data_IF_417382645393
#
_entry.id   IF_417382645393
#
_cell.length_a   1.000
_cell.length_b   1.000
_cell.length_c   1.000
_cell.angle_alpha   90.00
_cell.angle_beta   90.00
_cell.angle_gamma   90.00
#
_symmetry.space_group_name_H-M   'P 1'
#
loop_
_entity.id
_entity.type
_entity.pdbx_description
1 polymer ?
#
# COMPACT_ATOMS: atom_id res chain seq x y z
N UNK A 1 57.54 -53.22 55.21
CA UNK A 1 56.59 -52.36 55.91
C UNK A 1 56.97 -51.54 56.68
N UNK A 2 57.12 -50.01 56.99
CA UNK A 2 57.18 -49.15 57.92
C UNK A 2 56.67 -47.91 57.57
N UNK A 3 56.04 -47.01 58.57
CA UNK A 3 55.35 -46.08 57.96
C UNK A 3 55.60 -44.42 57.50
N UNK A 4 54.43 -44.41 56.93
CA UNK A 4 54.57 -42.58 56.48
C UNK A 4 53.67 -41.85 57.33
N UNK A 5 54.55 -41.04 57.99
CA UNK A 5 54.22 -39.64 58.64
C UNK A 5 53.48 -38.55 58.10
N UNK A 6 52.05 -38.25 58.32
CA UNK A 6 51.55 -37.45 57.54
C UNK A 6 52.29 -36.06 58.53
N UNK A 7 52.58 -35.16 57.50
CA UNK A 7 52.74 -33.75 57.89
C UNK A 7 52.33 -32.95 56.90
N UNK A 8 51.34 -32.65 56.28
CA UNK A 8 50.82 -31.20 56.13
C UNK A 8 50.43 -30.13 57.24
N UNK A 9 51.24 -29.11 56.83
CA UNK A 9 51.04 -27.48 57.68
C UNK A 9 52.26 -26.56 57.01
N UNK A 10 51.38 -25.52 56.41
CA UNK A 10 51.80 -24.50 56.40
C UNK A 10 52.79 -23.65 55.48
N UNK A 11 52.16 -23.96 53.91
CA UNK A 11 53.14 -23.21 52.91
C UNK A 11 52.10 -22.07 52.58
N UNK A 12 52.00 -20.95 53.13
CA UNK A 12 51.21 -20.04 52.44
C UNK A 12 51.11 -19.08 51.06
N UNK A 13 50.07 -18.79 50.42
CA UNK A 13 50.51 -18.43 49.22
C UNK A 13 51.70 -17.22 48.52
N UNK A 14 52.13 -17.17 49.75
CA UNK A 14 53.41 -16.08 49.24
C UNK A 14 54.87 -16.83 48.87
N UNK A 15 54.71 -18.34 49.19
CA UNK A 15 56.01 -18.88 48.64
C UNK A 15 55.90 -19.53 47.10
N UNK A 16 54.81 -19.43 46.57
CA UNK A 16 54.49 -19.52 45.05
C UNK A 16 54.52 -18.34 44.26
N UNK A 17 55.01 -17.30 44.18
CA UNK A 17 55.28 -16.36 43.44
C UNK A 17 56.99 -15.94 43.63
N UNK A 18 57.65 -17.09 43.47
CA UNK A 18 59.58 -16.80 43.82
C UNK A 18 59.34 -17.79 42.64
N UNK A 19 58.92 -18.65 42.00
CA UNK A 19 59.47 -19.78 41.23
C UNK A 19 59.70 -19.03 39.87
N UNK A 20 60.77 -18.74 39.43
CA UNK A 20 60.92 -18.34 38.23
C UNK A 20 60.95 -20.67 37.26
N UNK A 21 59.94 -20.32 36.34
CA UNK A 21 59.91 -21.08 35.61
C UNK A 21 61.24 -21.20 34.59
N UNK A 22 62.24 -20.85 34.59
CA UNK A 22 63.22 -20.61 33.62
C UNK A 22 64.48 -21.31 34.06
N UNK A 23 64.55 -22.04 35.29
CA UNK A 23 66.23 -21.72 35.62
C UNK A 23 66.11 -23.77 36.38
N UNK A 24 65.37 -24.18 36.59
CA UNK A 24 65.39 -25.49 36.98
C UNK A 24 64.38 -26.71 36.45
N UNK A 25 64.73 -27.85 35.74
CA UNK A 25 64.26 -28.75 35.23
C UNK A 25 63.57 -29.70 36.26
N UNK A 26 63.92 -30.19 37.58
CA UNK A 26 63.32 -30.85 38.40
C UNK A 26 62.14 -30.25 38.99
N UNK A 27 62.12 -29.08 39.17
CA UNK A 27 60.78 -28.00 39.48
C UNK A 27 59.64 -28.19 38.95
N UNK A 28 60.07 -28.10 37.50
CA UNK A 28 59.18 -28.49 36.34
C UNK A 28 58.12 -29.56 36.18
N UNK A 29 59.30 -31.12 36.70
CA UNK A 29 58.36 -31.87 36.34
C UNK A 29 57.56 -32.45 37.79
N UNK A 30 57.72 -31.75 39.57
CA UNK A 30 56.87 -31.09 40.28
C UNK A 30 55.77 -31.16 40.05
N UNK A 31 55.82 -29.75 39.44
CA UNK A 31 54.35 -29.01 38.65
C UNK A 31 53.61 -30.29 38.10
N UNK A 32 54.49 -30.61 36.88
CA UNK A 32 53.28 -31.35 36.05
C UNK A 32 53.14 -32.58 36.59
N UNK A 33 53.36 -33.32 37.36
CA UNK A 33 53.25 -34.96 38.50
C UNK A 33 52.05 -33.74 39.33
N UNK A 34 51.87 -32.83 40.08
CA UNK A 34 50.36 -32.22 40.55
C UNK A 34 49.77 -32.08 39.37
N UNK A 35 49.50 -31.45 38.80
CA UNK A 35 48.98 -30.62 37.80
C UNK A 35 47.73 -32.67 37.11
N UNK A 36 49.14 -33.44 36.58
CA UNK A 36 48.32 -34.81 36.08
C UNK A 36 47.68 -35.25 36.79
N UNK A 37 47.48 -35.76 38.52
CA UNK A 37 46.64 -36.02 39.28
C UNK A 37 45.40 -35.09 39.70
N UNK A 38 45.14 -34.39 38.91
CA UNK A 38 44.44 -33.36 39.12
C UNK A 38 43.17 -33.51 38.19
N UNK A 39 43.62 -33.57 36.94
CA UNK A 39 42.79 -33.41 35.61
C UNK A 39 41.81 -34.66 35.07
N UNK A 40 40.48 -34.22 35.18
CA UNK A 40 39.20 -35.42 35.42
C UNK A 40 39.26 -35.43 33.62
N UNK A 41 38.99 -37.12 33.33
CA UNK A 41 39.11 -37.58 31.82
C UNK A 41 38.88 -36.97 30.46
N UNK A 42 39.69 -36.67 29.89
CA UNK A 42 39.52 -35.79 28.58
C UNK A 42 37.96 -36.62 27.74
N UNK A 43 37.43 -35.18 27.26
CA UNK A 43 35.97 -35.63 26.78
C UNK A 43 36.59 -35.86 25.14
N UNK A 44 35.78 -36.45 24.56
CA UNK A 44 36.49 -36.66 22.88
C UNK A 44 36.36 -35.37 22.50
N UNK A 45 37.73 -35.02 21.37
CA UNK A 45 37.73 -33.47 20.84
C UNK A 45 35.99 -33.69 19.93
N UNK A 46 35.77 -32.10 19.61
CA UNK A 46 34.37 -31.66 19.45
C UNK A 46 34.34 -31.95 17.88
N UNK A 47 33.63 -32.75 17.54
CA UNK A 47 32.90 -33.08 15.89
C UNK A 47 33.35 -31.29 15.33
N UNK A 48 33.70 -31.77 14.06
CA UNK A 48 33.86 -29.69 13.29
C UNK A 48 32.69 -29.38 12.97
N UNK A 49 31.20 -29.52 13.51
CA UNK A 49 30.03 -28.70 13.74
C UNK A 49 30.31 -28.11 14.78
N UNK A 50 30.57 -28.66 15.92
CA UNK A 50 30.84 -28.45 16.95
C UNK A 50 32.36 -27.15 16.92
N UNK A 51 33.09 -27.69 16.41
CA UNK A 51 34.00 -26.16 16.48
C UNK A 51 33.65 -25.13 15.81
N UNK A 52 32.76 -25.13 14.87
CA UNK A 52 32.49 -24.26 14.17
C UNK A 52 31.14 -23.51 14.88
N UNK A 53 30.18 -24.38 15.70
CA UNK A 53 29.61 -23.45 16.31
C UNK A 53 30.01 -22.62 17.54
N UNK A 54 31.42 -23.32 17.96
CA UNK A 54 32.54 -22.60 18.93
C UNK A 54 32.96 -21.25 19.10
N UNK A 55 33.69 -21.70 17.20
CA UNK A 55 34.57 -20.40 16.49
C UNK A 55 33.26 -19.11 16.32
N UNK A 56 32.41 -19.62 15.75
CA UNK A 56 31.24 -18.47 16.01
C UNK A 56 30.58 -18.04 17.22
N UNK A 57 30.36 -18.62 18.20
CA UNK A 57 29.96 -18.46 19.20
C UNK A 57 31.05 -17.51 20.16
N UNK A 58 32.26 -17.86 19.68
CA UNK A 58 33.38 -16.82 20.48
C UNK A 58 33.67 -15.97 19.44
N UNK A 59 33.69 -15.73 18.03
CA UNK A 59 33.39 -14.74 17.46
C UNK A 59 32.44 -14.02 16.94
N UNK A 60 31.33 -14.56 17.88
CA UNK A 60 30.28 -13.24 18.06
C UNK A 60 29.84 -12.77 19.39
N UNK A 61 30.75 -12.88 20.13
CA UNK A 61 31.17 -12.75 21.81
C UNK A 61 31.05 -11.69 22.04
N UNK A 62 32.55 -10.59 21.39
CA UNK A 62 32.01 -9.15 21.34
C UNK A 62 31.04 -8.67 20.90
N UNK A 63 30.48 -9.01 19.63
CA UNK A 63 29.51 -8.25 19.43
C UNK A 63 27.94 -8.33 20.51
N UNK A 64 27.69 -9.14 21.65
CA UNK A 64 26.75 -9.01 22.48
C UNK A 64 26.97 -7.96 23.84
N UNK A 65 27.83 -7.06 23.38
CA UNK A 65 27.49 -6.25 24.99
C UNK A 65 28.17 -4.74 24.24
N UNK A 66 27.45 -3.32 24.81
CA UNK A 66 26.04 -3.38 24.85
C UNK A 66 25.91 -3.47 23.14
N UNK A 67 24.32 -4.07 22.93
CA UNK A 67 23.84 -4.62 21.38
C UNK A 67 24.46 -3.62 20.60
N UNK A 68 25.08 -3.52 20.02
CA UNK A 68 25.67 -3.17 19.04
C UNK A 68 24.34 -3.36 17.48
N UNK A 69 23.67 -3.02 17.20
CA UNK A 69 22.41 -3.50 16.46
C UNK A 69 23.25 -3.46 14.89
N UNK A 70 24.91 -2.55 14.91
CA UNK A 70 25.08 -1.85 13.56
C UNK A 70 26.15 -2.86 13.01
N UNK A 71 26.42 -3.40 14.35
CA UNK A 71 27.67 -4.21 14.07
C UNK A 71 27.14 -5.38 13.78
N UNK A 72 25.84 -6.49 14.56
CA UNK A 72 25.47 -7.11 14.42
C UNK A 72 24.67 -7.06 13.07
N UNK A 73 24.09 -6.16 12.55
CA UNK A 73 23.57 -6.20 10.87
C UNK A 73 24.76 -6.08 10.05
N UNK A 74 25.84 -5.56 10.50
CA UNK A 74 26.75 -6.05 9.44
C UNK A 74 27.35 -7.50 9.62
N UNK A 75 27.41 -8.47 10.53
CA UNK A 75 27.38 -9.78 10.33
C UNK A 75 26.30 -10.90 9.75
N UNK A 76 25.32 -9.75 9.94
CA UNK A 76 24.03 -10.63 9.50
C UNK A 76 24.41 -10.07 8.03
N UNK A 77 24.20 -9.28 7.49
CA UNK A 77 24.44 -9.35 6.03
C UNK A 77 25.58 -9.58 5.18
N UNK A 78 26.61 -9.68 5.66
CA UNK A 78 27.80 -10.14 5.45
C UNK A 78 28.03 -11.69 5.22
N UNK A 79 27.02 -12.75 6.23
CA UNK A 79 26.73 -14.00 6.47
C UNK A 79 26.43 -14.68 5.34
N UNK A 80 26.83 -16.19 5.08
CA UNK A 80 26.69 -16.75 3.86
C UNK A 80 25.37 -17.35 3.73
N UNK A 81 24.50 -17.55 2.83
CA UNK A 81 23.10 -17.86 3.41
C UNK A 81 23.07 -18.98 3.83
N UNK A 82 24.08 -20.64 4.41
CA UNK A 82 24.23 -21.73 4.82
C UNK A 82 24.43 -21.38 6.39
N UNK A 83 25.38 -20.14 6.40
CA UNK A 83 25.48 -19.61 7.68
C UNK A 83 24.30 -19.46 8.83
N UNK A 84 23.41 -18.84 7.89
CA UNK A 84 22.22 -18.76 8.67
C UNK A 84 21.52 -19.21 9.81
N UNK A 85 21.49 -20.84 9.43
CA UNK A 85 21.09 -22.28 9.94
C UNK A 85 21.53 -22.01 11.53
N UNK A 86 22.95 -22.27 11.28
CA UNK A 86 23.62 -22.15 12.48
C UNK A 86 23.75 -20.82 13.28
N UNK A 87 23.27 -19.38 12.80
CA UNK A 87 23.68 -18.16 13.49
C UNK A 87 22.39 -18.45 13.99
N UNK A 88 20.90 -18.62 13.23
CA UNK A 88 19.44 -19.15 14.12
C UNK A 88 19.42 -19.84 15.59
N UNK A 89 20.36 -20.85 14.80
CA UNK A 89 20.73 -21.56 16.37
C UNK A 89 21.43 -21.29 17.43
N UNK A 90 22.23 -20.28 17.25
CA UNK A 90 23.22 -19.79 18.09
C UNK A 90 22.64 -18.50 18.81
N UNK A 91 21.61 -17.81 17.82
CA UNK A 91 21.03 -16.86 17.83
C UNK A 91 20.04 -17.39 18.39
N UNK A 92 19.49 -18.01 18.26
CA UNK A 92 18.20 -18.74 18.95
C UNK A 92 18.14 -19.24 20.97
N UNK A 93 19.23 -19.85 20.54
CA UNK A 93 19.73 -20.15 22.07
C UNK A 93 20.02 -18.99 23.09
N UNK A 94 20.78 -18.18 21.95
CA UNK A 94 20.92 -16.33 23.26
C UNK A 94 19.41 -15.21 22.88
N UNK A 95 18.50 -15.35 22.18
CA UNK A 95 17.27 -14.89 21.76
C UNK A 95 16.14 -15.35 22.36
N UNK A 96 16.71 -16.84 23.04
CA UNK A 96 15.15 -16.70 24.26
C UNK A 96 15.10 -16.05 25.12
N UNK A 97 16.37 -15.13 25.24
CA UNK A 97 16.16 -13.86 26.32
C UNK A 97 15.95 -12.68 25.89
N UNK A 98 15.80 -12.89 24.48
CA UNK A 98 15.58 -10.96 24.13
C UNK A 98 14.27 -10.96 23.84
N UNK A 99 13.18 -10.32 24.35
CA UNK A 99 11.98 -9.70 24.05
C UNK A 99 11.24 -10.16 22.57
N UNK A 100 10.47 -10.47 22.33
CA UNK A 100 10.24 -11.57 20.99
C UNK A 100 9.88 -9.70 20.40
N UNK A 101 9.91 -8.60 20.13
CA UNK A 101 10.15 -7.22 19.93
C UNK A 101 11.16 -7.19 19.27
N UNK A 102 12.80 -7.43 19.68
CA UNK A 102 14.12 -7.63 19.48
C UNK A 102 13.92 -8.29 18.11
N UNK A 103 13.56 -9.57 17.83
CA UNK A 103 13.42 -10.97 16.59
C UNK A 103 12.73 -9.97 15.80
N UNK A 104 11.66 -9.49 16.15
CA UNK A 104 10.95 -8.92 14.79
C UNK A 104 11.39 -7.75 14.14
N UNK A 105 11.86 -6.87 14.95
CA UNK A 105 12.76 -5.74 14.87
C UNK A 105 13.66 -6.05 13.77
N UNK A 106 14.57 -7.15 13.92
CA UNK A 106 15.72 -7.48 12.82
C UNK A 106 15.48 -8.24 12.31
N UNK A 107 14.40 -9.16 12.38
CA UNK A 107 13.55 -10.02 11.05
C UNK A 107 12.99 -9.02 10.32
N UNK A 108 12.81 -7.88 10.58
CA UNK A 108 12.06 -6.81 9.69
C UNK A 108 13.50 -5.96 9.03
N UNK A 109 14.05 -5.61 9.69
CA UNK A 109 15.43 -5.05 8.85
C UNK A 109 15.55 -6.12 7.78
N UNK A 110 16.33 -7.05 8.28
CA UNK A 110 17.02 -8.19 7.37
C UNK A 110 16.13 -8.52 6.25
N UNK A 111 14.81 -8.41 6.29
CA UNK A 111 13.70 -8.96 5.03
C UNK A 111 13.80 -7.33 4.04
N UNK A 112 14.16 -6.09 4.71
CA UNK A 112 13.54 -5.12 4.29
C UNK A 112 15.11 -5.00 3.29
N UNK A 113 16.10 -5.05 4.20
CA UNK A 113 17.59 -5.07 3.19
C UNK A 113 17.43 -5.95 1.71
N UNK A 114 17.21 -7.11 1.71
CA UNK A 114 16.88 -7.94 1.08
C UNK A 114 15.80 -7.86 -0.09
N UNK A 115 14.50 -7.30 0.38
CA UNK A 115 13.34 -6.96 -0.44
C UNK A 115 14.40 -5.45 -1.47
N UNK A 116 14.99 -4.83 -1.01
CA UNK A 116 15.64 -3.61 -1.56
C UNK A 116 16.75 -4.15 -2.53
N UNK A 117 17.25 -4.85 -2.36
CA UNK A 117 18.28 -5.83 -2.96
C UNK A 117 17.70 -6.39 -4.05
N UNK A 118 16.54 -6.55 -4.24
CA UNK A 118 15.61 -6.90 -5.76
C UNK A 118 14.87 -8.55 -5.37
N UNK A 119 15.37 -8.88 -3.97
CA UNK A 119 15.26 -9.94 -3.63
C UNK A 119 13.56 -10.39 -3.59
N UNK A 120 13.02 -11.74 -4.15
CA UNK A 120 11.36 -12.10 -4.18
C UNK A 120 11.35 -12.14 -2.72
N UNK A 121 9.77 -11.25 -1.85
CA UNK A 121 8.91 -11.42 -0.81
C UNK A 121 8.82 -13.11 -1.11
N UNK A 122 8.65 -13.86 -1.61
CA UNK A 122 8.40 -15.47 -1.19
C UNK A 122 9.38 -15.74 -0.81
N UNK A 123 11.21 -15.74 -1.28
CA UNK A 123 12.48 -16.29 -1.43
C UNK A 123 12.30 -15.75 0.60
N UNK A 124 12.44 -14.29 0.85
CA UNK A 124 12.96 -13.50 2.02
C UNK A 124 11.88 -14.68 3.20
N UNK A 125 10.59 -14.39 2.54
CA UNK A 125 9.63 -15.00 3.44
C UNK A 125 9.73 -16.51 4.10
N UNK A 126 10.33 -17.79 3.26
CA UNK A 126 11.10 -19.02 3.50
C UNK A 126 12.07 -18.72 3.93
N UNK A 127 12.85 -17.50 3.97
CA UNK A 127 13.82 -17.31 4.92
C UNK A 127 13.91 -17.72 6.29
N UNK A 128 12.89 -16.36 6.48
CA UNK A 128 12.72 -15.72 7.26
C UNK A 128 11.46 -16.72 8.45
N UNK A 129 11.09 -17.79 7.42
CA UNK A 129 9.87 -18.53 8.33
C UNK A 129 8.60 -17.27 8.45
N UNK A 130 8.41 -16.55 7.62
CA UNK A 130 7.24 -15.25 7.90
C UNK A 130 6.35 -15.91 6.99
N UNK A 131 5.82 -17.02 7.64
CA UNK A 131 4.22 -17.92 7.70
C UNK A 131 3.11 -17.11 7.77
N UNK A 132 3.02 -16.13 8.41
CA UNK A 132 1.82 -15.72 8.99
C UNK A 132 1.20 -14.52 7.02
N UNK A 133 -0.04 -14.61 6.88
CA UNK A 133 -0.42 -13.72 6.31
C UNK A 133 -0.08 -11.91 6.68
N UNK A 134 -0.43 -11.56 7.96
CA UNK A 134 0.27 -10.29 8.04
C UNK A 134 1.90 -10.16 8.11
N UNK A 135 2.20 -11.42 8.21
CA UNK A 135 3.89 -11.37 7.83
C UNK A 135 4.76 -11.19 6.52
N UNK A 136 3.41 -11.89 5.63
CA UNK A 136 3.66 -11.80 4.28
C UNK A 136 3.34 -10.39 3.56
N UNK A 137 2.01 -9.85 4.10
CA UNK A 137 1.70 -8.19 3.50
C UNK A 137 2.70 -8.04 3.96
N UNK A 138 3.01 -7.34 5.27
CA UNK A 138 3.85 -6.17 5.67
C UNK A 138 5.26 -6.52 4.79
N UNK A 139 6.14 -7.53 4.36
CA UNK A 139 7.24 -8.10 3.54
C UNK A 139 7.03 -7.44 1.97
N UNK A 140 5.70 -7.48 1.39
CA UNK A 140 5.49 -7.35 0.30
C UNK A 140 4.97 -5.74 0.02
N UNK A 141 4.49 -4.66 0.81
CA UNK A 141 4.52 -3.85 1.21
C UNK A 141 6.15 -3.10 1.12
N UNK A 142 6.45 -3.52 1.77
CA UNK A 142 8.35 -3.10 2.10
C UNK A 142 8.70 -3.43 0.60
N UNK A 143 8.53 -4.21 -0.01
CA UNK A 143 8.66 -4.10 -1.70
C UNK A 143 8.42 -3.47 -2.50
N UNK A 144 6.53 -3.06 -2.66
CA UNK A 144 6.48 -2.19 -3.20
C UNK A 144 6.56 -0.69 -2.46
N UNK A 145 7.30 -0.34 -1.55
CA UNK A 145 7.66 1.56 -1.18
C UNK A 145 8.79 0.93 -1.48
N UNK A 146 9.90 0.29 -1.52
CA UNK A 146 10.91 0.19 -2.16
C UNK A 146 11.12 -0.02 -3.90
N UNK A 147 11.96 -1.40 -4.04
CA UNK A 147 12.34 -1.38 -5.55
C UNK A 147 11.29 -1.54 -6.45
N UNK A 148 9.94 -2.56 -6.39
CA UNK A 148 8.91 -2.92 -7.10
C UNK A 148 7.98 -1.37 -7.29
N UNK A 149 7.78 -0.59 -6.56
CA UNK A 149 7.39 0.39 -6.87
C UNK A 149 8.28 1.63 -7.17
N UNK A 150 9.46 1.33 -7.23
CA UNK A 150 10.21 2.21 -8.00
C UNK A 150 9.94 1.71 -9.65
N UNK A 151 10.15 0.27 -9.71
CA UNK A 151 9.95 -0.45 -10.93
C UNK A 151 8.96 0.12 -11.75
N UNK A 152 7.50 0.07 -11.52
CA UNK A 152 6.15 0.54 -11.60
C UNK A 152 6.25 2.04 -11.96
N UNK A 153 6.85 2.81 -11.23
CA UNK A 153 7.12 4.68 -11.50
C UNK A 153 7.94 5.04 -12.86
N UNK A 154 8.46 3.73 -12.80
CA UNK A 154 9.64 4.04 -14.32
C UNK A 154 8.65 3.08 -15.23
N UNK A 155 7.68 3.23 -15.33
CA UNK A 155 6.36 2.55 -16.47
C UNK A 155 6.06 0.95 -16.55
N UNK A 156 7.13 0.15 -15.41
CA UNK A 156 6.69 -1.55 -15.89
C UNK A 156 5.30 -1.91 -15.67
N UNK A 157 4.89 -2.82 -16.12
CA UNK A 157 3.81 -3.47 -15.72
C UNK A 157 3.73 -3.84 -14.50
N UNK A 158 2.54 -3.44 -13.66
CA UNK A 158 2.07 -4.21 -12.47
C UNK A 158 2.04 -5.57 -12.13
N UNK A 159 1.39 -6.29 -13.26
CA UNK A 159 1.90 -8.07 -12.96
C UNK A 159 3.40 -7.97 -13.10
N UNK A 160 4.11 -7.98 -14.34
CA UNK A 160 5.45 -8.39 -14.41
C UNK A 160 5.76 -7.92 -13.30
N UNK A 161 5.93 -6.54 -12.66
CA UNK A 161 6.43 -6.50 -11.32
C UNK A 161 6.36 -7.11 -10.09
N UNK A 162 4.75 -7.34 -9.87
CA UNK A 162 4.35 -8.23 -8.68
C UNK A 162 4.91 -9.38 -8.87
N UNK A 163 4.72 -10.46 -10.19
CA UNK A 163 5.35 -11.64 -10.32
C UNK A 163 7.25 -12.13 -10.35
N UNK A 164 7.40 -10.67 -10.44
CA UNK A 164 9.26 -10.93 -10.17
C UNK A 164 9.33 -10.62 -8.52
N UNK A 165 8.53 -9.81 -7.85
CA UNK A 165 8.75 -10.01 -6.57
C UNK A 165 8.31 -10.60 -5.85
N UNK A 166 7.47 -11.40 -6.19
CA UNK A 166 6.13 -12.58 -5.50
C UNK A 166 5.49 -11.39 -4.58
N UNK A 167 4.69 -10.22 -5.25
CA UNK A 167 3.69 -9.47 -4.57
C UNK A 167 2.24 -10.56 -4.97
N UNK A 168 1.87 -10.95 -4.28
CA UNK A 168 0.42 -11.34 -4.10
C UNK A 168 -0.62 -10.86 -3.17
N UNK A 169 -0.57 -10.29 -1.70
CA UNK A 169 -1.73 -10.11 -1.38
C UNK A 169 -2.07 -8.65 -1.75
N UNK A 170 -3.65 -8.75 -1.79
CA UNK A 170 -4.72 -8.07 -1.92
C UNK A 170 -4.14 -6.49 -2.03
N UNK A 171 -3.66 -6.11 -0.87
CA UNK A 171 -3.62 -4.67 -0.44
C UNK A 171 -2.18 -4.20 -1.26
N UNK A 172 -1.22 -4.96 -1.61
CA UNK A 172 0.40 -4.85 -2.10
C UNK A 172 -0.18 -4.76 -3.46
N UNK A 173 -0.78 -5.43 -4.25
CA UNK A 173 -1.17 -5.44 -5.40
C UNK A 173 -2.15 -3.64 -5.69
N UNK A 174 -3.01 -3.52 -4.86
CA UNK A 174 -3.93 -2.33 -4.90
C UNK A 174 -3.03 -1.25 -5.08
N UNK A 175 -1.82 -0.78 -3.97
CA UNK A 175 -1.14 -0.20 -3.46
C UNK A 175 0.24 0.02 -4.84
N UNK A 176 0.10 -1.35 -5.44
CA UNK A 176 1.54 -1.07 -6.94
C UNK A 176 0.35 -0.06 -8.01
N UNK A 177 -0.60 -0.79 -7.82
CA UNK A 177 -1.58 -0.45 -8.81
C UNK A 177 -1.99 0.73 -9.19
N UNK A 178 -2.15 1.68 -7.90
CA UNK A 178 -2.38 3.01 -7.74
C UNK A 178 -1.42 3.53 -7.94
N UNK A 179 -0.07 3.39 -7.54
CA UNK A 179 1.18 4.05 -7.86
C UNK A 179 1.49 4.20 -9.49
N UNK A 180 1.09 2.94 -10.45
CA UNK A 180 1.15 3.44 -11.63
C UNK A 180 -0.19 3.96 -12.31
N UNK A 181 -0.96 4.60 -11.75
CA UNK A 181 -2.33 5.18 -12.53
C UNK A 181 -1.50 6.33 -11.85
N UNK A 182 -1.07 6.57 -10.74
CA UNK A 182 -0.88 8.47 -10.43
C UNK A 182 0.74 8.56 -11.11
N UNK A 183 1.20 7.61 -12.03
CA UNK A 183 2.48 7.99 -12.74
C UNK A 183 1.95 7.52 -14.34
N UNK A 184 3.24 6.49 -14.77
CA UNK A 184 3.27 6.78 -16.09
C UNK A 184 1.98 6.30 -16.85
N UNK A 185 0.73 5.58 -16.14
CA UNK A 185 -0.82 5.15 -16.50
C UNK A 185 -1.34 6.20 -16.98
N UNK A 186 -1.71 6.93 -15.62
CA UNK A 186 -2.56 8.13 -15.39
C UNK A 186 -1.92 9.23 -16.27
N UNK A 187 -0.90 9.20 -16.40
CA UNK A 187 -0.24 10.60 -17.83
C UNK A 187 -0.14 9.86 -19.34
N UNK A 188 -0.78 8.62 -19.88
CA UNK A 188 -0.91 8.67 -20.85
C UNK A 188 -2.35 8.40 -21.29
N UNK A 189 -3.18 8.34 -20.43
CA UNK A 189 -4.74 8.19 -20.10
C UNK A 189 -5.08 10.58 -20.38
N UNK A 190 -4.10 10.69 -19.63
CA UNK A 190 -4.47 12.66 -19.87
C UNK A 190 -3.66 12.70 -20.91
N UNK A 191 -2.74 12.08 -21.63
CA UNK A 191 -2.90 12.35 -23.04
C UNK A 191 -3.59 11.82 -24.13
N UNK A 192 -4.89 11.51 -23.90
CA UNK A 192 -6.16 10.74 -24.62
C UNK A 192 -5.70 9.12 -24.99
N UNK A 193 -4.99 8.52 -24.82
CA UNK A 193 -5.01 7.39 -24.46
C UNK A 193 -6.17 6.49 -24.18
N UNK A 194 -6.86 5.56 -24.86
CA UNK A 194 -7.66 4.56 -24.24
C UNK A 194 -7.54 3.94 -23.12
N UNK A 195 -8.57 4.16 -22.45
CA UNK A 195 -8.10 3.16 -20.96
C UNK A 195 -8.23 2.52 -20.57
N UNK A 196 -8.77 1.31 -21.21
CA UNK A 196 -9.02 -0.15 -20.96
C UNK A 196 -7.10 -0.97 -21.48
N UNK A 197 -6.85 -0.20 -22.63
CA UNK A 197 -5.33 -0.49 -23.13
C UNK A 197 -4.68 -0.50 -22.57
N UNK A 198 -4.78 0.95 -21.99
CA UNK A 198 -3.47 1.45 -20.81
C UNK A 198 -3.87 0.49 -19.59
N UNK A 199 -4.69 0.33 -19.30
CA UNK A 199 -4.99 -0.70 -18.18
C UNK A 199 -4.57 -2.19 -18.34
N UNK A 200 -4.90 -2.46 -19.13
CA UNK A 200 -4.07 -3.72 -19.93
C UNK A 200 -2.42 -3.98 -20.31
N UNK A 201 -1.85 -2.99 -20.23
CA UNK A 201 -0.73 -2.84 -20.77
C UNK A 201 0.06 -2.13 -19.66
N UNK A 202 -0.49 -1.83 -18.56
CA UNK A 202 0.21 -1.81 -16.68
C UNK A 202 0.03 -2.57 -16.00
N UNK A 203 -1.23 -3.43 -16.41
CA UNK A 203 -1.83 -4.76 -15.59
C UNK A 203 -2.43 -4.29 -14.32
N UNK A 204 -3.21 -3.23 -14.51
CA UNK A 204 -3.95 -2.78 -13.54
C UNK A 204 -5.35 -3.33 -13.95
N UNK A 205 -5.55 -4.12 -12.46
CA UNK A 205 -7.13 -5.47 -12.68
C UNK A 205 -7.56 -4.39 -11.55
N UNK A 206 -7.94 -4.11 -10.41
CA UNK A 206 -8.29 -3.33 -9.38
C UNK A 206 -9.35 -2.67 -9.84
N UNK A 207 -10.76 -2.75 -9.93
CA UNK A 207 -11.80 -1.98 -10.33
C UNK A 207 -11.78 -0.31 -9.87
N UNK A 208 -11.43 -0.65 -8.51
CA UNK A 208 -10.96 1.08 -8.10
C UNK A 208 -9.83 2.23 -8.54
N UNK A 209 -8.84 1.21 -8.83
CA UNK A 209 -7.75 2.02 -9.80
C UNK A 209 -8.10 1.93 -11.10
N UNK A 210 -9.02 1.21 -11.84
CA UNK A 210 -9.14 1.25 -12.99
C UNK A 210 -10.19 2.22 -13.32
N UNK A 211 -11.24 2.91 -11.88
CA UNK A 211 -12.35 4.08 -12.22
C UNK A 211 -11.39 5.30 -11.91
N UNK A 212 -10.38 5.13 -10.84
CA UNK A 212 -9.75 6.37 -10.66
C UNK A 212 -8.88 6.76 -12.12
N UNK A 213 -8.84 5.95 -12.91
CA UNK A 213 -7.73 5.83 -14.20
C UNK A 213 -8.42 6.50 -15.33
N UNK A 214 -9.81 5.73 -15.16
CA UNK A 214 -11.10 6.81 -16.31
C UNK A 214 -11.58 8.27 -15.80
N UNK A 215 -11.57 8.62 -14.23
CA UNK A 215 -11.61 9.74 -14.15
C UNK A 215 -10.47 10.86 -14.49
N UNK A 216 -9.21 10.34 -14.82
CA UNK A 216 -7.86 10.79 -15.28
C UNK A 216 -8.30 11.24 -16.73
N UNK A 217 -8.96 10.32 -17.55
CA UNK A 217 -9.05 10.96 -18.87
C UNK A 217 -10.54 12.16 -18.83
N UNK A 218 -11.27 11.69 -17.75
CA UNK A 218 -12.62 12.92 -17.32
C UNK A 218 -11.82 14.50 -17.58
N UNK A 219 -10.96 14.40 -16.41
CA UNK A 219 -10.21 15.30 -16.04
C UNK A 219 -9.38 16.09 -17.64
N UNK A 220 -9.01 15.06 -18.14
CA UNK A 220 -8.09 15.63 -19.44
C UNK A 220 -8.81 15.78 -20.78
N UNK A 221 -8.60 14.81 -22.06
CA UNK A 221 -8.98 15.29 -23.24
C UNK A 221 -10.66 14.80 -23.36
N UNK A 222 -11.25 13.97 -22.55
CA UNK A 222 -12.64 13.10 -22.47
C UNK A 222 -13.59 14.09 -22.04
N UNK A 223 -13.32 14.98 -20.89
CA UNK A 223 -14.32 16.29 -20.45
C UNK A 223 -13.78 17.21 -21.05
N UNK A 224 -12.70 17.52 -21.83
CA UNK A 224 -12.57 18.85 -23.03
C UNK A 224 -13.59 18.50 -23.84
N UNK A 225 -13.80 17.51 -24.47
CA UNK A 225 -14.83 17.05 -25.55
C UNK A 225 -16.48 17.48 -25.56
N UNK A 226 -16.59 16.74 -24.31
CA UNK A 226 -17.87 16.98 -23.37
C UNK A 226 -18.31 18.67 -23.75
N UNK A 227 -17.61 19.33 -22.91
CA UNK A 227 -17.79 20.77 -22.97
C UNK A 227 -17.41 21.51 -24.56
N UNK A 228 -17.06 20.88 -25.14
CA UNK A 228 -17.31 21.44 -26.72
C UNK A 228 -18.63 20.37 -26.75
N UNK A 229 -19.60 20.15 -26.50
CA UNK A 229 -20.62 19.58 -27.13
C UNK A 229 -20.62 18.65 -26.96
N UNK A 230 -19.99 17.23 -27.73
CA UNK A 230 -20.07 16.07 -27.65
C UNK A 230 -20.74 15.00 -26.79
N UNK A 231 -21.31 14.29 -27.46
CA UNK A 231 -22.16 13.20 -26.70
C UNK A 231 -21.36 12.35 -25.89
N UNK A 232 -21.46 11.83 -24.59
CA UNK A 232 -21.00 11.61 -23.78
C UNK A 232 -20.61 10.00 -24.12
N UNK A 233 -21.71 9.64 -24.54
CA UNK A 233 -21.90 8.06 -24.99
C UNK A 233 -20.94 7.64 -26.06
N UNK A 234 -20.08 9.00 -27.27
CA UNK A 234 -19.67 8.40 -28.01
C UNK A 234 -17.88 9.14 -27.03
N UNK A 235 -17.97 9.90 -26.62
CA UNK A 235 -16.28 10.25 -25.66
C UNK A 235 -16.36 9.19 -25.01
N UNK A 236 -16.84 8.51 -24.25
CA UNK A 236 -17.20 7.01 -23.24
C UNK A 236 -16.21 6.11 -23.91
N UNK A 237 -17.18 5.90 -25.56
CA UNK A 237 -16.52 4.65 -26.04
C UNK A 237 -15.29 4.95 -26.61
N UNK A 238 -15.18 6.21 -26.68
CA UNK A 238 -13.52 6.08 -27.54
C UNK A 238 -12.71 6.12 -26.70
N UNK A 239 -12.78 6.64 -25.72
CA UNK A 239 -12.13 7.01 -24.56
C UNK A 239 -11.60 5.29 -23.74
N UNK A 240 -12.56 4.40 -23.85
CA UNK A 240 -12.84 3.19 -23.64
C UNK A 240 -13.33 3.00 -21.96
N UNK A 241 -14.33 3.97 -21.84
CA UNK A 241 -14.54 4.28 -20.17
C UNK A 241 -15.69 3.40 -19.88
N UNK A 242 -15.80 2.42 -18.92
CA UNK A 242 -16.59 1.55 -18.51
C UNK A 242 -17.39 1.65 -17.15
N UNK A 243 -16.44 2.46 -16.68
CA UNK A 243 -17.07 2.91 -14.97
C UNK A 243 -18.02 3.61 -14.55
N UNK A 244 -18.82 2.88 -13.93
CA UNK A 244 -19.96 4.11 -13.59
C UNK A 244 -19.61 5.48 -13.16
N UNK A 245 -18.45 5.62 -12.69
CA UNK A 245 -18.58 7.06 -11.27
C UNK A 245 -18.01 7.98 -12.88
N UNK A 246 -17.16 7.63 -13.73
CA UNK A 246 -16.20 8.23 -14.69
C UNK A 246 -17.23 8.60 -15.63
N UNK A 247 -18.10 7.99 -16.05
CA UNK A 247 -19.40 8.11 -16.74
C UNK A 247 -20.33 9.61 -16.66
N UNK A 248 -20.92 9.27 -14.97
CA UNK A 248 -21.87 10.03 -14.31
C UNK A 248 -20.49 11.18 -14.56
N UNK A 249 -19.65 11.43 -13.84
CA UNK A 249 -18.96 12.63 -13.72
C UNK A 249 -18.67 13.66 -15.51
N UNK A 250 -18.79 12.32 -16.18
CA UNK A 250 -18.58 13.14 -17.57
C UNK A 250 -20.16 13.58 -17.83
N UNK A 251 -21.02 13.05 -17.72
CA UNK A 251 -22.44 13.80 -17.62
C UNK A 251 -22.36 15.00 -17.05
N UNK A 252 -22.13 14.99 -16.01
CA UNK A 252 -21.86 16.15 -15.21
C UNK A 252 -21.38 17.25 -15.45
N UNK A 253 -20.08 17.60 -16.95
CA UNK A 253 -19.63 17.82 -16.72
C UNK A 253 -20.49 18.86 -17.98
N UNK A 254 -21.28 17.75 -19.10
CA UNK A 254 -22.14 18.10 -20.07
C UNK A 254 -23.04 19.07 -19.60
N UNK A 255 -23.93 18.67 -18.49
CA UNK A 255 -24.87 19.24 -17.48
C UNK A 255 -24.62 20.85 -17.02
N UNK A 256 -23.08 20.78 -16.73
CA UNK A 256 -22.70 22.20 -16.47
C UNK A 256 -22.25 22.98 -17.63
N UNK A 257 -22.09 22.39 -18.56
CA UNK A 257 -21.38 23.31 -20.02
C UNK A 257 -22.99 23.34 -21.18
N UNK A 258 -22.55 22.84 -21.76
CA UNK A 258 -23.31 22.90 -23.26
C UNK A 258 -24.80 22.63 -22.84
N UNK A 259 -24.70 21.00 -22.14
CA UNK A 259 -26.13 20.96 -22.44
C UNK A 259 -26.99 21.77 -21.25
N UNK A 260 -26.60 22.45 -20.36
CA UNK A 260 -27.05 23.10 -19.30
C UNK A 260 -27.60 24.49 -20.09
N UNK A 261 -26.69 25.13 -20.67
CA UNK A 261 -26.72 26.04 -21.55
C UNK A 261 -27.68 25.98 -22.48
N UNK A 262 -28.24 24.77 -23.22
CA UNK A 262 -29.77 24.88 -23.82
C UNK A 262 -30.78 24.69 -23.36
N UNK A 263 -30.73 24.00 -21.88
CA UNK A 263 -32.12 23.90 -21.09
C UNK A 263 -32.03 25.03 -20.71
N UNK A 264 -31.18 26.34 -20.10
CA UNK A 264 -31.13 27.34 -20.03
C UNK A 264 -32.07 28.63 -21.04
N UNK A 265 -31.51 27.95 -22.29
CA UNK A 265 -32.21 28.66 -23.58
C UNK A 265 -33.58 28.12 -23.71
N UNK A 266 -34.06 27.14 -23.27
CA UNK A 266 -35.74 26.72 -23.58
C UNK A 266 -35.57 25.47 -24.19
N UNK A 267 -35.06 25.23 -24.84
CA UNK A 267 -34.82 23.75 -25.24
C UNK A 267 -35.45 22.64 -24.06
N UNK A 268 -36.11 21.19 -24.55
CA UNK A 268 -36.66 20.53 -23.47
C UNK A 268 -35.31 19.35 -23.02
N UNK A 269 -35.64 19.31 -21.67
CA UNK A 269 -34.10 18.37 -20.78
C UNK A 269 -34.49 16.64 -21.72
N UNK A 270 -35.33 16.64 -21.67
CA UNK A 270 -35.33 14.98 -22.74
C UNK A 270 -34.98 15.36 -24.11
N UNK A 271 -34.67 16.15 -24.76
CA UNK A 271 -34.18 16.35 -26.47
C UNK A 271 -32.45 16.78 -25.80
N UNK A 272 -32.28 17.95 -24.95
CA UNK A 272 -30.87 17.75 -24.36
C UNK A 272 -30.40 16.98 -24.06
N UNK A 273 -30.98 15.72 -23.13
CA UNK A 273 -30.03 14.59 -22.96
C UNK A 273 -29.95 13.58 -23.62
N UNK A 274 -30.88 13.52 -24.54
CA UNK A 274 -30.34 12.16 -25.44
C UNK A 274 -29.47 12.81 -26.61
N UNK A 275 -29.71 14.08 -26.91
CA UNK A 275 -28.44 14.37 -27.88
C UNK A 275 -26.88 14.44 -27.18
N UNK A 276 -26.80 14.92 -25.94
CA UNK A 276 -25.69 14.86 -24.84
C UNK A 276 -25.45 13.24 -23.98
N UNK A 277 -26.32 12.77 -24.09
CA UNK A 277 -26.22 11.05 -23.75
C UNK A 277 -26.22 11.32 -22.72
N UNK A 278 -26.78 11.95 -21.78
CA UNK A 278 -27.09 12.10 -20.47
C UNK A 278 -28.53 10.93 -20.14
N UNK A 279 -27.69 9.56 -19.15
CA UNK A 279 -29.11 8.70 -19.07
C UNK A 279 -28.46 8.32 -17.53
N UNK A 280 -27.38 8.84 -16.38
CA UNK A 280 -27.54 8.90 -15.21
C UNK A 280 -28.83 9.52 -14.15
N UNK A 281 -29.21 8.81 -13.71
CA UNK A 281 -30.14 9.76 -12.16
C UNK A 281 -29.47 11.29 -12.18
N UNK A 282 -28.71 11.19 -11.52
CA UNK A 282 -27.93 12.22 -10.73
C UNK A 282 -27.66 13.58 -12.07
N UNK A 283 -27.26 13.48 -12.80
CA UNK A 283 -27.03 14.46 -14.05
C UNK A 283 -27.89 14.95 -14.50
N UNK A 284 -29.11 13.83 -14.89
CA UNK A 284 -30.37 14.04 -15.31
C UNK A 284 -31.52 14.84 -14.56
N UNK A 285 -31.13 14.62 -13.01
CA UNK A 285 -31.82 15.76 -12.03
C UNK A 285 -31.33 16.66 -12.29
N UNK A 286 -29.89 17.44 -11.97
CA UNK A 286 -29.42 18.46 -12.11
C UNK A 286 -29.45 19.47 -13.45
N UNK A 287 -30.21 18.73 -14.92
CA UNK A 287 -30.50 19.20 -15.73
C UNK A 287 -31.69 19.58 -15.46
N UNK A 288 -32.63 18.72 -15.02
CA UNK A 288 -33.86 19.28 -14.76
C UNK A 288 -34.61 20.62 -13.67
N UNK A 289 -33.11 20.63 -12.86
CA UNK A 289 -33.04 21.77 -12.04
C UNK A 289 -32.59 23.04 -12.51
N UNK A 290 -31.73 22.89 -13.50
CA UNK A 290 -31.70 24.10 -14.60
C UNK A 290 -32.43 24.73 -14.94
N UNK A 291 -33.64 23.52 -15.54
CA UNK A 291 -35.21 23.50 -16.76
C UNK A 291 -35.98 24.56 -15.31
N UNK A 292 -36.27 24.30 -14.61
CA UNK A 292 -37.10 24.89 -13.17
C UNK A 292 -36.26 25.74 -12.64
N UNK A 293 -35.48 26.21 -12.44
CA UNK A 293 -34.48 27.84 -11.74
C UNK A 293 -34.49 28.79 -13.18
N UNK A 294 -35.03 28.06 -14.55
CA UNK A 294 -35.03 29.04 -15.59
C UNK A 294 -36.16 29.09 -15.88
N UNK A 295 -35.98 28.65 -17.68
CA UNK A 295 -37.50 28.86 -18.35
C UNK A 295 -38.67 28.24 -18.03
N UNK A 296 -38.51 27.22 -17.41
CA UNK A 296 -40.04 26.22 -16.97
C UNK A 296 -40.48 27.06 -15.89
N UNK A 297 -39.62 27.21 -14.51
CA UNK A 297 -39.76 28.10 -13.36
C UNK A 297 -40.77 29.40 -14.56
N UNK A 298 -39.72 30.42 -14.66
CA UNK A 298 -40.31 31.34 -15.97
C UNK A 298 -41.65 31.65 -16.22
N UNK A 299 -42.29 29.98 -17.08
CA UNK A 299 -43.50 29.93 -18.01
C UNK A 299 -44.12 29.98 -17.06
N UNK A 300 -44.09 29.24 -15.90
CA UNK A 300 -45.25 29.11 -14.93
C UNK A 300 -45.74 30.45 -14.10
N UNK A 301 -44.64 31.28 -13.99
CA UNK A 301 -44.51 32.31 -13.02
C UNK A 301 -45.52 33.31 -14.13
N UNK A 302 -45.27 33.00 -15.31
CA UNK A 302 -46.11 33.50 -16.59
C UNK A 302 -47.73 33.30 -16.46
N UNK A 303 -47.78 32.38 -15.33
CA UNK A 303 -49.34 31.32 -15.91
C UNK A 303 -49.88 30.65 -16.60
N UNK A 304 -48.54 29.79 -17.54
CA UNK A 304 -48.66 28.44 -17.96
C UNK A 304 -49.19 27.54 -16.76
N UNK A 305 -49.89 26.56 -17.14
CA UNK A 305 -49.92 25.51 -16.44
C UNK A 305 -49.64 24.46 -15.71
N UNK A 306 -48.90 23.89 -14.95
CA UNK A 306 -47.78 22.49 -14.57
C UNK A 306 -47.63 21.99 -15.45
N UNK A 307 -49.18 21.04 -16.08
CA UNK A 307 -49.14 19.93 -17.13
C UNK A 307 -48.18 20.86 -18.51
N UNK A 308 -48.56 21.50 -18.61
CA UNK A 308 -48.05 22.59 -19.80
C UNK A 308 -46.33 22.52 -20.03
N UNK A 309 -46.13 22.93 -19.13
CA UNK A 309 -44.56 23.48 -18.62
C UNK A 309 -43.90 22.17 -18.64
N UNK A 310 -44.57 20.78 -17.58
CA UNK A 310 -43.74 19.90 -17.73
C UNK A 310 -43.71 19.01 -18.94
N UNK A 311 -44.89 19.29 -19.55
CA UNK A 311 -44.32 18.30 -20.75
C UNK A 311 -43.52 19.16 -22.08
N UNK A 312 -43.82 20.26 -22.29
CA UNK A 312 -43.22 21.44 -22.96
C UNK A 312 -41.58 21.39 -22.52
N UNK A 313 -41.00 21.30 -21.20
CA UNK A 313 -39.46 21.25 -20.84
C UNK A 313 -39.16 19.45 -20.45
N UNK A 314 -39.83 18.81 -20.76
CA UNK A 314 -39.60 16.98 -20.77
C UNK A 314 -39.31 16.90 -19.41
N UNK A 315 -40.08 17.12 -18.24
CA UNK A 315 -39.18 17.16 -16.89
C UNK A 315 -40.06 15.71 -16.50
N UNK A 316 -39.31 14.80 -15.58
CA UNK A 316 -39.75 13.29 -15.39
C UNK A 316 -39.28 13.17 -13.57
N UNK A 317 -38.32 14.60 -13.34
CA UNK A 317 -37.70 13.98 -11.88
C UNK A 317 -38.58 14.55 -10.65
N UNK A 318 -38.68 13.74 -9.78
CA UNK A 318 -39.85 13.84 -9.18
C UNK A 318 -39.51 15.20 -7.98
N UNK A 319 -38.07 15.60 -7.44
CA UNK A 319 -37.49 16.43 -6.82
C UNK A 319 -38.25 17.85 -8.16
N UNK A 320 -37.11 17.83 -9.13
CA UNK A 320 -37.80 19.22 -9.82
C UNK A 320 -39.35 19.11 -9.60
N UNK A 321 -40.09 18.23 -10.24
CA UNK A 321 -41.48 18.21 -10.37
C UNK A 321 -42.20 18.73 -8.84
N UNK A 322 -41.59 18.38 -7.87
CA UNK A 322 -41.98 19.24 -6.57
C UNK A 322 -41.82 20.58 -6.09
N UNK A 323 -40.44 21.10 -6.47
CA UNK A 323 -40.27 22.42 -6.79
C UNK A 323 -40.97 22.94 -7.67
N UNK A 324 -41.51 22.81 -8.47
CA UNK A 324 -42.50 23.06 -9.93
C UNK A 324 -43.76 23.29 -9.14
N UNK A 325 -44.49 22.01 -8.46
CA UNK A 325 -45.68 22.51 -7.56
C UNK A 325 -45.40 23.90 -6.65
N UNK A 326 -44.69 23.99 -5.69
CA UNK A 326 -44.02 24.99 -4.80
C UNK A 326 -44.51 26.15 -5.57
N UNK A 327 -43.54 26.74 -6.52
CA UNK A 327 -43.52 27.51 -7.36
C UNK A 327 -45.54 27.95 -8.18
N UNK A 328 -46.39 27.31 -8.26
CA UNK A 328 -47.91 27.11 -8.83
C UNK A 328 -48.65 27.43 -7.28
N UNK A 329 -47.92 27.25 -6.10
CA UNK A 329 -48.79 27.37 -5.33
C UNK A 329 -48.17 28.42 -4.62
N UNK A 330 -47.41 28.92 -4.66
CA UNK A 330 -46.98 30.96 -4.54
C UNK A 330 -47.98 31.38 -5.77
N UNK A 331 -47.79 31.48 -7.27
CA UNK A 331 -48.12 32.59 -8.06
C UNK A 331 -49.86 32.18 -7.64
N UNK A 332 -50.28 30.87 -7.54
CA UNK A 332 -52.08 30.69 -6.96
C UNK A 332 -52.34 31.75 -6.04
N UNK A 333 -51.92 32.32 -4.88
CA UNK A 333 -51.25 32.92 -3.89
C UNK A 333 -51.38 34.17 -4.10
N UNK A 334 -50.57 34.73 -4.91
CA UNK A 334 -50.38 36.09 -5.22
C UNK A 334 -51.55 36.54 -6.25
N UNK A 335 -52.12 35.41 -7.19
CA UNK A 335 -53.42 36.48 -7.78
C UNK A 335 -54.32 36.45 -7.08
N UNK A 336 -55.13 35.89 -6.33
CA UNK A 336 -55.75 35.55 -5.36
C UNK A 336 -55.83 37.13 -4.19
N UNK A 337 -54.48 37.61 -4.09
CA UNK A 337 -54.29 39.13 -3.03
C UNK A 337 -54.18 40.06 -4.06
N UNK A 338 -54.03 39.96 -5.63
CA UNK A 338 -54.49 40.65 -6.90
C UNK A 338 -55.66 40.95 -7.02
N UNK A 339 -56.69 40.27 -6.95
CA UNK A 339 -58.19 40.12 -7.34
C UNK A 339 -58.64 40.90 -6.19
N UNK A 340 -58.39 40.35 -4.92
CA UNK A 340 -59.18 41.11 -3.64
C UNK A 340 -58.80 42.69 -3.61
N UNK A 341 -57.67 43.41 -4.29
CA UNK A 341 -57.45 44.49 -4.42
C UNK A 341 -58.25 45.45 -5.31
N UNK A 342 -58.40 45.10 -6.59
CA UNK A 342 -59.29 45.58 -7.47
C UNK A 342 -60.69 45.37 -7.36
N UNK A 343 -61.36 44.75 -6.31
CA UNK A 343 -63.07 45.04 -5.72
C UNK A 343 -63.47 45.43 -4.49
N UNK A 344 -62.02 46.43 -4.22
CA UNK A 344 -62.33 47.73 -2.85
C UNK A 344 -62.25 49.09 -3.59
#
# INVERSE_FOLDING_TARGET
MSPVPAIAKDLSAAHLQRIDPDNSPDDARLVRSLIAATAPPAKAPPSVPRLVTLAAARYLQPAFRPFDLRQYRRLCLQAPPMCWRQLRRVAGETLRTIPLWGYVGMAKVIADERVIQGESCHNVGQILGALTPQAKEALEMVSVEGPAGQRVKQGESCLKVSDTFGITTYTAINVLETLSMEGPAGERVKRGEHCQKVADAFGITHWKVKNELELKAVEGPAGQRVRQGESCRTVAAEFGMLEYLANEELELIAVSGLAGERVKNGESCETVAQAHGIEFYWPRRELELIAVDGPAGQSLRRGASIESVVERFGLVDEDALAILGEIALENAADKQLSSDEEDK
#
